data_IF_686356171849
#
_entry.id   IF_686356171849
#
_cell.length_a   1.000
_cell.length_b   1.000
_cell.length_c   1.000
_cell.angle_alpha   90.00
_cell.angle_beta   90.00
_cell.angle_gamma   90.00
#
_symmetry.space_group_name_H-M   'P 1'
#
loop_
_entity.id
_entity.type
_entity.pdbx_description
1 polymer ?
#
# COMPACT_ATOMS: atom_id res chain seq x y z
N UNK A 1 11.06 -24.27 -13.73
CA UNK A 1 10.57 -23.57 -12.32
C UNK A 1 10.95 -22.03 -12.84
N UNK A 2 10.55 -21.24 -12.27
CA UNK A 2 10.57 -19.54 -13.07
C UNK A 2 11.39 -19.46 -11.91
N UNK A 3 12.79 -18.08 -11.39
CA UNK A 3 13.69 -18.20 -10.68
C UNK A 3 12.68 -16.83 -10.26
N UNK A 4 12.65 -16.43 -8.96
CA UNK A 4 12.62 -15.61 -8.26
C UNK A 4 13.88 -14.72 -9.07
N UNK A 5 13.70 -13.51 -9.03
CA UNK A 5 14.66 -12.34 -9.22
C UNK A 5 14.45 -11.39 -8.51
N UNK A 6 14.77 -11.01 -7.41
CA UNK A 6 14.66 -10.38 -5.97
C UNK A 6 14.55 -8.69 -6.77
N UNK A 7 13.67 -7.82 -6.40
CA UNK A 7 13.40 -6.48 -6.84
C UNK A 7 14.86 -5.78 -5.65
N UNK A 8 15.73 -5.24 -5.95
CA UNK A 8 16.81 -4.55 -4.89
C UNK A 8 16.10 -3.79 -4.11
N UNK A 9 15.01 -3.17 -3.71
CA UNK A 9 14.29 -2.26 -3.07
C UNK A 9 13.66 -2.42 -2.27
N UNK A 10 13.11 -3.54 -1.50
CA UNK A 10 11.74 -3.67 -1.44
C UNK A 10 11.11 -4.75 -0.08
N UNK A 11 11.87 -5.14 0.67
CA UNK A 11 11.76 -6.09 1.69
C UNK A 11 11.00 -5.87 2.78
N UNK A 12 11.54 -4.27 3.21
CA UNK A 12 10.67 -3.87 4.55
C UNK A 12 9.60 -2.84 4.45
N UNK A 13 9.82 -1.86 3.57
CA UNK A 13 9.16 -0.64 3.69
C UNK A 13 7.58 -0.74 2.75
N UNK A 14 7.99 -1.06 1.62
CA UNK A 14 6.31 -1.14 0.79
C UNK A 14 5.97 -2.08 0.90
N UNK A 15 5.26 -2.39 1.95
CA UNK A 15 4.82 -3.83 2.32
C UNK A 15 3.07 -3.96 1.80
N UNK A 16 2.63 -5.12 1.19
CA UNK A 16 1.07 -4.83 1.17
C UNK A 16 0.30 -4.74 2.06
N UNK A 17 1.10 -4.25 3.69
CA UNK A 17 -0.03 -4.33 4.89
C UNK A 17 -0.62 -3.28 4.46
N UNK A 18 0.04 -1.88 4.02
CA UNK A 18 -1.32 -1.08 3.56
C UNK A 18 -1.25 -0.38 1.96
N UNK A 19 -0.74 -0.47 1.15
CA UNK A 19 -0.52 -0.16 0.08
C UNK A 19 -1.13 -1.15 -0.75
N UNK A 20 -1.97 -0.28 -1.79
CA UNK A 20 -2.41 -1.77 -2.93
C UNK A 20 -1.51 -1.85 -4.15
N UNK A 21 -1.85 -2.86 -4.96
CA UNK A 21 -0.72 -3.04 -5.95
C UNK A 21 -0.46 -1.93 -7.16
N UNK A 22 -1.16 -1.15 -7.24
CA UNK A 22 -0.95 0.48 -8.20
C UNK A 22 -0.21 1.31 -7.21
N UNK A 23 -0.37 1.31 -6.28
CA UNK A 23 0.46 2.32 -5.05
C UNK A 23 1.83 2.03 -5.01
N UNK A 24 1.93 0.20 -4.68
CA UNK A 24 3.55 -0.08 -4.16
C UNK A 24 3.57 -0.10 -5.46
N UNK A 25 3.63 -0.79 -6.46
CA UNK A 25 4.37 -0.38 -8.11
C UNK A 25 4.71 1.02 -8.27
N UNK A 26 3.73 2.04 -8.67
CA UNK A 26 4.13 3.52 -8.70
C UNK A 26 5.52 3.71 -7.75
N UNK A 27 5.16 3.36 -6.47
CA UNK A 27 6.01 3.95 -5.62
C UNK A 27 7.56 3.85 -5.46
N UNK A 28 7.50 2.46 -6.08
CA UNK A 28 8.64 1.91 -6.06
C UNK A 28 9.39 1.66 -7.05
N UNK A 29 8.39 2.30 -8.50
CA UNK A 29 9.72 2.20 -9.97
C UNK A 29 9.45 3.75 -9.81
N UNK A 30 8.77 4.81 -9.07
CA UNK A 30 8.99 6.45 -9.43
C UNK A 30 10.76 6.29 -8.49
N UNK A 31 10.36 5.92 -7.27
CA UNK A 31 11.60 5.90 -6.59
C UNK A 31 13.01 5.12 -7.02
N UNK A 32 12.88 4.47 -7.89
CA UNK A 32 14.05 3.85 -8.85
C UNK A 32 14.38 4.55 -9.46
N UNK A 33 13.60 5.70 -10.36
CA UNK A 33 14.21 7.05 -10.83
C UNK A 33 14.12 8.21 -10.17
N UNK A 34 14.23 8.23 -9.05
CA UNK A 34 14.57 9.28 -7.89
C UNK A 34 13.67 10.81 -7.77
N UNK A 35 12.44 9.57 -7.80
CA UNK A 35 11.36 10.91 -7.01
C UNK A 35 11.47 10.62 -5.81
N UNK A 36 11.16 11.52 -4.63
CA UNK A 36 11.06 11.35 -3.38
C UNK A 36 9.75 10.89 -2.87
N UNK A 37 9.40 10.14 -3.35
CA UNK A 37 8.18 9.69 -3.17
C UNK A 37 7.49 9.46 -1.60
N UNK A 38 8.88 9.36 -1.08
CA UNK A 38 8.52 9.04 0.63
C UNK A 38 8.05 10.20 1.12
N UNK A 39 8.06 11.15 0.70
CA UNK A 39 7.02 12.42 0.92
C UNK A 39 5.71 12.38 1.17
N UNK A 40 5.48 11.39 0.28
CA UNK A 40 3.74 11.24 0.00
C UNK A 40 3.03 10.61 1.52
N UNK A 41 4.21 9.95 2.15
CA UNK A 41 3.49 9.26 3.06
C UNK A 41 3.48 9.91 4.32
N UNK A 42 3.21 11.33 4.64
CA UNK A 42 2.81 12.36 5.68
C UNK A 42 1.21 11.74 6.00
N UNK A 43 0.43 11.54 5.21
CA UNK A 43 -0.75 11.05 5.72
C UNK A 43 -1.43 9.49 5.72
N UNK A 44 0.03 8.60 5.69
CA UNK A 44 0.06 7.23 6.24
C UNK A 44 -0.35 7.23 7.83
N UNK A 45 -0.46 7.90 8.16
CA UNK A 45 -0.96 7.80 9.84
C UNK A 45 -2.54 7.65 9.98
N UNK A 46 -3.17 6.61 9.26
CA UNK A 46 -4.21 6.88 9.18
C UNK A 46 -4.95 6.99 10.25
N UNK A 47 -6.55 7.33 10.52
CA UNK A 47 -7.29 7.09 11.68
C UNK A 47 -7.66 6.04 11.87
N UNK A 48 -7.60 5.49 13.38
CA UNK A 48 -8.54 4.13 13.19
C UNK A 48 -10.08 3.68 13.36
N UNK A 49 -10.58 5.16 13.31
CA UNK A 49 -12.29 5.20 12.61
C UNK A 49 -12.56 4.82 11.10
N UNK A 50 -11.22 5.05 10.35
CA UNK A 50 -11.45 5.33 8.98
C UNK A 50 -11.12 3.90 8.76
N UNK A 51 -10.29 3.24 9.11
CA UNK A 51 -9.59 1.43 8.92
C UNK A 51 -10.99 1.07 9.50
N UNK A 52 -11.83 1.28 10.46
CA UNK A 52 -12.98 0.53 11.11
C UNK A 52 -14.31 1.02 10.24
N UNK A 53 -14.11 1.73 9.34
CA UNK A 53 -15.33 2.68 8.68
C UNK A 53 -15.49 1.52 6.91
N UNK A 54 -13.72 1.58 6.73
CA UNK A 54 -13.75 0.93 5.42
C UNK A 54 -13.68 -0.49 5.84
N UNK A 55 -12.97 -1.23 6.50
CA UNK A 55 -13.02 -2.52 6.96
C UNK A 55 -14.11 -3.39 7.23
N UNK A 56 -14.26 -2.53 8.58
CA UNK A 56 -15.31 -3.12 9.27
C UNK A 56 -16.68 -3.13 8.89
N UNK A 57 -17.27 -1.72 9.08
CA UNK A 57 -18.19 -1.53 7.97
C UNK A 57 -18.86 -2.00 6.93
N UNK A 58 -17.85 -1.10 6.08
CA UNK A 58 -18.25 -1.53 4.63
C UNK A 58 -17.21 -2.42 4.27
N UNK A 59 -17.17 -3.58 4.78
CA UNK A 59 -16.36 -4.84 4.24
C UNK A 59 -15.53 -4.76 2.98
N UNK A 60 -14.87 -3.71 2.87
CA UNK A 60 -14.36 -3.23 1.54
C UNK A 60 -12.90 -4.26 1.48
N UNK A 61 -12.48 -4.85 0.81
CA UNK A 61 -11.33 -5.97 0.52
C UNK A 61 -10.07 -4.83 0.69
N UNK A 62 -9.66 -5.12 1.64
CA UNK A 62 -7.75 -4.38 2.28
C UNK A 62 -7.18 -3.98 1.15
N UNK A 63 -7.14 -4.59 0.16
CA UNK A 63 -6.21 -3.89 -1.45
C UNK A 63 -7.14 -3.07 -1.85
N UNK A 64 -8.81 -2.50 -1.22
CA UNK A 64 -9.47 -1.65 -2.30
C UNK A 64 -9.49 -0.68 -1.13
N UNK A 65 -8.66 -0.65 0.10
CA UNK A 65 -8.22 0.20 1.20
C UNK A 65 -7.99 1.55 0.33
N UNK A 66 -8.74 2.98 0.71
CA UNK A 66 -8.84 4.27 0.52
C UNK A 66 -7.30 5.60 1.39
N UNK A 67 -6.28 5.33 1.08
CA UNK A 67 -5.77 5.45 2.67
C UNK A 67 -5.26 7.41 2.28
N UNK A 68 -5.76 7.53 1.28
CA UNK A 68 -5.58 9.08 0.83
C UNK A 68 -3.78 9.74 0.87
N UNK A 69 -2.68 9.18 0.44
CA UNK A 69 -1.12 8.99 0.39
C UNK A 69 -0.87 9.60 -1.24
N UNK A 70 -1.66 9.65 -1.94
CA UNK A 70 -1.70 9.63 -3.51
C UNK A 70 -2.24 10.48 -4.39
N UNK A 71 -2.92 12.26 -3.35
CA UNK A 71 -3.58 13.33 -4.24
C UNK A 71 -2.52 13.84 -5.16
N UNK A 72 -3.73 14.12 -6.18
CA UNK A 72 -2.54 14.92 -7.21
C UNK A 72 -2.25 16.11 -7.47
N UNK A 73 -2.46 17.03 -5.84
CA UNK A 73 -1.83 18.13 -5.35
C UNK A 73 -0.41 17.79 -4.64
N UNK A 74 -0.25 16.48 -4.25
CA UNK A 74 0.91 15.70 -3.73
C UNK A 74 1.72 15.28 -4.89
N UNK A 75 1.04 14.92 -5.60
CA UNK A 75 2.36 14.11 -6.56
C UNK A 75 2.49 15.26 -7.57
N UNK A 76 2.02 16.74 -7.83
CA UNK A 76 2.31 17.43 -8.84
C UNK A 76 3.43 18.38 -7.86
N UNK A 77 3.40 18.33 -6.29
CA UNK A 77 4.24 18.73 -5.66
C UNK A 77 5.60 17.88 -5.97
N UNK A 78 5.67 17.18 -6.11
CA UNK A 78 6.82 16.44 -6.93
C UNK A 78 7.06 16.11 -8.11
N UNK A 79 6.54 16.58 -8.76
CA UNK A 79 6.70 16.80 -10.75
C UNK A 79 6.10 15.55 -11.19
N UNK A 80 5.35 14.48 -10.33
CA UNK A 80 4.77 13.19 -10.50
C UNK A 80 3.19 13.97 -11.24
N UNK A 81 3.14 13.39 -12.57
CA UNK A 81 1.95 13.58 -13.34
C UNK A 81 1.36 12.13 -14.21
N UNK A 82 0.24 11.36 -13.21
CA UNK A 82 -0.48 10.32 -13.58
C UNK A 82 -1.05 10.47 -15.19
N UNK A 83 -0.85 8.88 -16.00
CA UNK A 83 -1.84 9.14 -17.15
C UNK A 83 -2.43 8.13 -17.42
N UNK A 84 -3.29 8.29 -18.25
CA UNK A 84 -3.75 6.71 -18.39
C UNK A 84 -4.35 6.41 -20.00
N UNK A 85 -3.82 5.22 -20.44
CA UNK A 85 -4.34 4.99 -21.88
C UNK A 85 -4.95 3.68 -21.83
N UNK A 86 -6.64 3.99 -22.41
CA UNK A 86 -7.14 2.51 -22.33
C UNK A 86 -7.19 1.92 -24.18
N UNK A 87 -7.25 0.77 -23.87
CA UNK A 87 -7.68 -0.27 -25.33
C UNK A 87 -8.68 -1.35 -25.11
N UNK A 88 -9.60 -1.82 -26.40
CA UNK A 88 -10.23 -2.74 -26.11
C UNK A 88 -9.52 -3.97 -26.20
N UNK A 89 -8.08 -4.30 -26.67
CA UNK A 89 -7.40 -5.36 -26.35
C UNK A 89 -5.20 -4.55 -26.84
N UNK A 90 -4.57 -5.44 -26.34
CA UNK A 90 -3.44 -5.18 -26.01
C UNK A 90 -2.44 -4.57 -27.22
N UNK A 91 -2.88 -5.44 -27.88
CA UNK A 91 -2.59 -5.18 -29.83
C UNK A 91 -3.15 -3.63 -30.16
N UNK A 92 -4.30 -2.96 -29.76
CA UNK A 92 -4.26 -1.98 -29.81
C UNK A 92 -3.33 -0.58 -29.14
N UNK A 93 -3.10 -1.12 -28.46
CA UNK A 93 -2.06 -0.09 -27.06
C UNK A 93 -0.96 -0.58 -27.36
N UNK A 94 -0.01 -1.52 -27.91
CA UNK A 94 0.98 -2.30 -27.75
C UNK A 94 2.14 -1.24 -28.18
N UNK A 95 2.10 -0.45 -29.08
CA UNK A 95 2.95 0.50 -30.01
C UNK A 95 3.07 1.53 -28.81
N UNK A 96 1.55 1.76 -28.13
CA UNK A 96 2.26 3.01 -26.92
C UNK A 96 2.60 2.60 -25.91
N UNK A 97 2.38 1.12 -25.49
CA UNK A 97 3.12 0.61 -24.46
C UNK A 97 4.29 0.08 -24.48
N UNK A 98 5.18 0.39 -25.67
CA UNK A 98 6.12 0.27 -26.00
C UNK A 98 6.95 1.59 -25.81
N UNK A 99 6.65 2.67 -26.72
CA UNK A 99 6.98 3.75 -26.66
C UNK A 99 6.99 4.16 -25.31
N UNK A 100 6.53 3.95 -24.59
CA UNK A 100 5.56 4.75 -23.17
C UNK A 100 7.04 3.80 -22.51
N UNK A 101 7.36 2.49 -22.02
CA UNK A 101 8.53 2.05 -21.48
C UNK A 101 9.93 2.19 -22.03
N UNK A 102 9.86 2.65 -23.69
CA UNK A 102 11.09 3.31 -23.87
C UNK A 102 11.74 4.72 -23.05
N UNK A 103 10.58 5.46 -23.31
CA UNK A 103 10.45 6.86 -22.50
C UNK A 103 10.76 7.28 -21.06
N UNK A 104 9.77 6.40 -20.44
CA UNK A 104 9.76 6.70 -18.83
C UNK A 104 10.05 5.63 -18.04
N UNK A 105 10.51 4.46 -18.80
CA UNK A 105 11.19 3.16 -18.43
C UNK A 105 9.81 2.26 -17.66
N UNK A 106 9.20 2.56 -17.78
CA UNK A 106 8.07 1.75 -16.98
C UNK A 106 6.42 2.26 -17.24
N UNK A 107 5.45 0.82 -17.28
CA UNK A 107 4.08 1.21 -17.51
C UNK A 107 3.38 0.05 -16.92
N UNK A 108 2.66 0.70 -16.02
CA UNK A 108 1.76 -0.24 -15.59
C UNK A 108 0.80 -0.84 -15.78
N UNK A 109 -0.11 -1.87 -16.17
CA UNK A 109 -1.04 -2.31 -17.05
C UNK A 109 -1.75 -2.93 -15.96
N UNK A 110 -3.20 -2.69 -16.20
CA UNK A 110 -4.30 -3.11 -14.91
C UNK A 110 -4.59 -5.09 -16.37
N UNK A 111 -5.11 -6.21 -15.87
CA UNK A 111 -5.29 -7.27 -16.37
C UNK A 111 -5.66 -7.91 -15.19
N UNK A 112 -5.83 -9.67 -15.73
CA UNK A 112 -5.98 -10.80 -14.77
C UNK A 112 -5.07 -11.83 -14.56
N UNK A 113 -4.26 -12.13 -13.25
CA UNK A 113 -3.08 -12.82 -12.50
C UNK A 113 -3.13 -13.85 -13.38
N UNK A 114 -4.45 -14.46 -13.63
CA UNK A 114 -4.81 -15.91 -14.12
C UNK A 114 -3.21 -15.86 -15.63
N UNK A 115 -3.48 -15.60 -16.09
CA UNK A 115 -2.71 -15.38 -17.40
C UNK A 115 -0.97 -15.97 -16.88
N UNK A 116 -0.36 -15.30 -15.44
CA UNK A 116 0.73 -15.23 -15.09
C UNK A 116 1.28 -16.82 -14.47
N UNK A 117 2.21 -17.74 -15.12
CA UNK A 117 2.64 -18.51 -14.16
C UNK A 117 3.05 -18.49 -12.85
N UNK A 118 3.66 -17.17 -12.72
CA UNK A 118 4.05 -17.14 -11.05
C UNK A 118 3.52 -17.09 -9.95
N UNK A 119 1.41 -16.91 -10.28
CA UNK A 119 0.83 -17.13 -9.32
C UNK A 119 -0.25 -18.15 -9.87
N UNK A 120 0.19 -19.23 -9.18
CA UNK A 120 0.07 -20.07 -9.48
C UNK A 120 -1.80 -20.36 -8.27
N UNK A 121 -1.66 -19.86 -7.59
CA UNK A 121 -2.80 -19.79 -6.92
C UNK A 121 -4.22 -18.95 -7.37
N UNK A 122 -3.70 -18.34 -8.56
CA UNK A 122 -5.26 -17.32 -9.21
C UNK A 122 -5.36 -18.57 -10.81
N UNK A 123 -5.01 -19.55 -11.10
CA UNK A 123 -5.23 -20.74 -12.03
C UNK A 123 -6.47 -20.70 -12.54
N UNK A 124 -7.32 -20.88 -10.79
CA UNK A 124 -8.77 -21.18 -10.85
C UNK A 124 -9.46 -20.06 -10.88
N UNK A 125 -9.42 -18.72 -10.79
CA UNK A 125 -9.95 -17.36 -10.50
C UNK A 125 -9.42 -16.80 -10.66
N UNK A 126 -10.25 -15.53 -12.05
CA UNK A 126 -9.81 -14.23 -12.28
C UNK A 126 -9.83 -13.05 -11.29
N UNK A 127 -8.49 -12.19 -11.14
CA UNK A 127 -8.29 -11.55 -10.13
C UNK A 127 -7.96 -10.35 -10.26
N UNK A 128 -8.49 -9.27 -10.48
CA UNK A 128 -8.21 -8.34 -11.50
C UNK A 128 -6.61 -7.44 -10.44
N UNK A 129 -5.60 -7.19 -11.52
CA UNK A 129 -4.51 -6.73 -10.62
C UNK A 129 -3.59 -5.85 -11.86
N UNK A 130 -2.61 -4.78 -11.08
CA UNK A 130 -2.20 -3.92 -11.61
C UNK A 130 -0.24 -4.54 -12.04
N UNK A 131 0.22 -5.05 -12.81
CA UNK A 131 1.84 -5.36 -13.05
C UNK A 131 2.29 -4.15 -13.21
N UNK A 132 3.67 -4.41 -13.60
CA UNK A 132 4.75 -3.34 -13.90
C UNK A 132 5.56 -4.10 -15.43
N UNK A 133 5.09 -3.34 -16.32
CA UNK A 133 6.06 -3.72 -17.65
C UNK A 133 7.12 -2.35 -17.72
N UNK A 134 8.83 -3.55 -17.39
CA UNK A 134 9.66 -2.42 -17.26
C UNK A 134 10.72 -2.54 -18.19
N UNK A 135 10.31 -3.02 -19.36
CA UNK A 135 11.38 -3.72 -20.40
C UNK A 135 10.63 -4.10 -21.36
N UNK A 136 11.17 -4.34 -22.61
CA UNK A 136 10.47 -4.84 -23.92
C UNK A 136 12.30 -5.18 -24.67
N UNK A 137 12.12 -6.70 -24.88
CA UNK A 137 13.01 -7.52 -25.50
C UNK A 137 12.40 -7.67 -27.15
N UNK A 138 12.36 -6.85 -27.68
CA UNK A 138 12.37 -6.76 -29.15
C UNK A 138 12.35 -7.94 -30.53
N UNK A 139 13.53 -8.80 -30.18
CA UNK A 139 14.22 -9.43 -30.98
C UNK A 139 13.32 -11.26 -30.88
N UNK A 140 12.77 -11.09 -29.31
CA UNK A 140 11.81 -12.56 -28.63
C UNK A 140 10.27 -11.93 -28.64
N UNK A 141 9.85 -10.57 -28.66
CA UNK A 141 8.56 -10.19 -28.30
C UNK A 141 8.30 -10.57 -26.62
N UNK A 142 9.45 -10.50 -26.19
CA UNK A 142 9.41 -10.51 -24.76
C UNK A 142 9.33 -9.46 -23.47
N UNK A 143 8.38 -9.37 -22.65
CA UNK A 143 8.76 -8.50 -21.94
C UNK A 143 8.56 -8.27 -20.39
N UNK A 144 9.82 -7.34 -20.03
CA UNK A 144 10.34 -7.95 -18.36
C UNK A 144 8.77 -6.79 -17.28
N UNK A 145 8.46 -8.16 -16.82
CA UNK A 145 7.40 -8.44 -15.86
C UNK A 145 7.84 -8.13 -14.34
N UNK A 146 7.38 -6.33 -13.35
CA UNK A 146 7.62 -6.89 -12.18
C UNK A 146 6.31 -6.92 -11.28
N UNK A 147 6.14 -7.95 -10.69
CA UNK A 147 4.96 -8.44 -9.82
C UNK A 147 5.42 -9.15 -8.59
N UNK A 148 4.72 -9.03 -7.63
CA UNK A 148 4.54 -9.99 -6.04
C UNK A 148 4.67 -11.09 -6.64
N UNK A 149 5.58 -12.29 -5.75
CA UNK A 149 5.50 -13.75 -5.93
C UNK A 149 4.20 -13.74 -4.62
N UNK A 150 4.03 -15.11 -4.47
CA UNK A 150 3.25 -15.60 -3.63
C UNK A 150 3.51 -15.24 -1.76
N UNK A 151 4.58 -15.11 -1.52
CA UNK A 151 5.31 -14.26 -0.41
C UNK A 151 5.21 -13.02 -0.14
N UNK A 152 4.25 -12.34 -1.51
CA UNK A 152 4.05 -10.50 -1.69
C UNK A 152 5.18 -10.01 -1.85
N UNK A 153 6.50 -10.63 -2.01
CA UNK A 153 7.89 -10.07 -2.13
C UNK A 153 8.05 -9.80 -3.91
N UNK A 154 8.74 -8.38 -4.28
CA UNK A 154 8.25 -8.16 -5.42
C UNK A 154 9.64 -8.74 -6.22
N UNK A 155 9.12 -9.76 -7.46
CA UNK A 155 10.17 -10.06 -8.33
C UNK A 155 10.03 -9.53 -9.45
N UNK A 156 11.09 -9.96 -10.59
CA UNK A 156 11.29 -9.82 -11.97
C UNK A 156 11.00 -10.93 -12.04
N UNK A 157 10.24 -10.65 -13.89
CA UNK A 157 9.61 -12.22 -14.36
C UNK A 157 9.72 -11.79 -15.74
N UNK A 158 9.88 -12.80 -16.80
CA UNK A 158 10.12 -12.29 -18.51
C UNK A 158 8.28 -13.31 -18.90
N UNK A 159 8.05 -12.64 -19.83
CA UNK A 159 6.92 -12.85 -20.57
C UNK A 159 6.92 -12.87 -22.08
N UNK A 160 6.31 -13.89 -22.45
CA UNK A 160 5.66 -13.55 -23.87
C UNK A 160 4.78 -12.64 -24.10
N UNK A 161 4.99 -11.91 -25.53
CA UNK A 161 3.13 -11.14 -26.03
C UNK A 161 1.94 -11.82 -25.64
N UNK A 162 1.77 -13.20 -26.00
CA UNK A 162 0.92 -13.86 -25.86
C UNK A 162 0.34 -14.07 -24.26
N UNK A 163 0.88 -14.12 -23.31
CA UNK A 163 0.79 -14.23 -21.52
C UNK A 163 0.44 -12.55 -21.12
N UNK A 164 1.02 -11.20 -21.95
CA UNK A 164 0.91 -10.14 -21.06
C UNK A 164 -0.45 -9.69 -21.85
N UNK A 165 -0.86 -10.39 -23.62
CA UNK A 165 -2.37 -9.93 -24.23
C UNK A 165 -3.22 -10.65 -23.47
N UNK A 166 -2.87 -11.93 -23.15
CA UNK A 166 -3.75 -12.69 -22.09
C UNK A 166 -4.34 -12.01 -20.91
N UNK A 167 -3.55 -11.45 -20.29
CA UNK A 167 -3.29 -10.80 -18.94
C UNK A 167 -3.89 -9.71 -19.24
N UNK A 168 -3.91 -8.53 -20.20
CA UNK A 168 -4.50 -7.50 -20.39
C UNK A 168 -5.90 -7.53 -20.72
N UNK A 169 -6.70 -8.36 -21.82
CA UNK A 169 -7.85 -7.97 -22.54
C UNK A 169 -8.38 -9.01 -21.52
N UNK A 170 -8.31 -9.48 -20.56
CA UNK A 170 -9.40 -10.15 -19.91
C UNK A 170 -9.42 -9.96 -18.43
N UNK A 171 -9.58 -8.32 -18.81
CA UNK A 171 -9.78 -7.63 -17.40
C UNK A 171 -10.78 -6.45 -17.94
N UNK A 172 -11.98 -5.97 -16.77
CA UNK A 172 -12.70 -4.74 -17.06
C UNK A 172 -11.71 -3.54 -17.46
N UNK A 173 -11.07 -3.34 -16.91
CA UNK A 173 -11.00 -2.07 -17.13
C UNK A 173 -9.55 -1.40 -18.48
N UNK A 174 -9.29 -2.17 -18.68
CA UNK A 174 -8.21 -2.40 -19.66
C UNK A 174 -7.06 -1.20 -20.39
N UNK A 175 -6.58 -0.96 -18.66
CA UNK A 175 -5.96 0.14 -18.50
C UNK A 175 -3.99 0.05 -18.51
N UNK A 176 -3.83 0.82 -19.65
CA UNK A 176 -2.43 1.52 -19.02
C UNK A 176 -1.92 2.62 -18.31
N UNK A 177 -0.92 2.67 -17.25
CA UNK A 177 -0.79 3.62 -16.73
C UNK A 177 0.53 4.19 -16.61
N UNK A 178 1.02 5.43 -16.84
CA UNK A 178 2.22 6.14 -16.80
C UNK A 178 2.38 6.93 -16.21
N UNK A 179 3.68 7.64 -16.01
CA UNK A 179 3.79 8.34 -15.10
C UNK A 179 5.14 9.35 -16.14
N UNK A 180 4.80 10.65 -15.94
CA UNK A 180 6.11 11.68 -16.02
C UNK A 180 6.40 12.28 -14.59
N UNK A 181 7.96 12.45 -15.08
CA UNK A 181 8.43 13.24 -13.98
C UNK A 181 9.06 14.64 -14.50
N UNK A 182 8.91 15.37 -13.90
CA UNK A 182 9.04 16.88 -14.45
C UNK A 182 9.69 17.51 -13.33
N UNK A 183 11.19 18.30 -13.82
CA UNK A 183 11.95 19.21 -12.67
C UNK A 183 10.30 19.92 -11.87
N UNK A 184 10.97 19.62 -10.47
CA UNK A 184 10.70 19.79 -9.18
C UNK A 184 11.58 21.11 -8.28
N UNK A 185 11.32 21.68 -7.46
CA UNK A 185 12.36 22.74 -6.38
C UNK A 185 12.06 21.30 -5.37
N UNK A 186 13.23 20.69 -4.85
CA UNK A 186 12.73 19.65 -3.72
C UNK A 186 12.80 20.61 -2.47
N UNK A 187 13.51 21.68 -2.33
CA UNK A 187 13.48 22.69 -0.77
C UNK A 187 11.90 22.85 -0.89
N UNK A 188 11.26 23.59 -2.10
CA UNK A 188 9.66 23.63 -1.87
C UNK A 188 9.12 22.61 -1.77
N UNK A 189 8.95 21.58 -2.49
CA UNK A 189 8.69 20.28 -2.35
C UNK A 189 8.76 19.87 -0.56
N UNK A 190 9.75 19.82 0.10
CA UNK A 190 10.10 19.53 1.34
C UNK A 190 9.40 20.70 1.96
N UNK A 191 8.91 21.77 2.14
CA UNK A 191 8.42 22.88 2.53
C UNK A 191 6.66 22.60 2.64
N UNK A 192 6.42 22.23 1.15
CA UNK A 192 5.21 21.54 1.18
C UNK A 192 4.62 20.91 1.94
N UNK A 193 5.06 19.46 2.23
CA UNK A 193 4.86 18.45 2.84
C UNK A 193 5.21 18.40 4.02
N UNK A 194 5.72 19.58 4.85
CA UNK A 194 6.08 19.61 5.95
C UNK A 194 4.29 20.29 6.29
N UNK A 195 4.62 21.15 5.72
CA UNK A 195 3.20 21.97 6.04
C UNK A 195 1.72 21.10 6.08
N UNK A 196 1.79 20.65 4.38
CA UNK A 196 0.57 19.41 4.63
C UNK A 196 0.44 18.67 5.58
N UNK A 197 1.78 17.87 6.68
CA UNK A 197 1.62 17.40 7.66
C UNK A 197 1.11 18.34 8.98
N UNK A 198 1.25 19.36 9.09
CA UNK A 198 1.23 20.30 10.12
C UNK A 198 -0.54 20.24 9.75
N UNK A 199 -1.08 20.74 8.74
CA UNK A 199 -2.53 21.01 8.51
C UNK A 199 -3.26 19.72 8.59
N UNK A 200 -2.52 18.39 8.42
CA UNK A 200 -3.13 16.88 8.56
C UNK A 200 -3.38 17.05 9.78
N UNK A 201 -2.25 16.85 10.46
CA UNK A 201 -2.29 16.61 12.05
C UNK A 201 -3.48 17.67 12.62
N UNK A 202 -3.16 18.64 12.48
CA UNK A 202 -4.48 19.54 13.08
C UNK A 202 -5.83 19.53 12.68
N UNK A 203 -6.49 19.00 12.04
CA UNK A 203 -7.24 18.82 11.30
C UNK A 203 -7.89 17.08 11.85
N UNK A 204 -6.57 16.00 12.52
CA UNK A 204 -6.81 14.57 12.42
C UNK A 204 -7.93 14.34 13.45
N UNK A 205 -8.53 13.86 13.60
CA UNK A 205 -9.70 13.02 14.46
C UNK A 205 -9.84 11.72 14.25
N UNK A 206 -9.81 11.11 15.81
CA UNK A 206 -9.83 9.86 15.76
C UNK A 206 -10.18 9.13 17.05
N UNK A 207 -11.41 8.53 17.48
CA UNK A 207 -11.89 8.09 18.54
C UNK A 207 -11.76 6.87 19.03
N UNK A 208 -11.15 6.24 18.20
CA UNK A 208 -10.25 5.09 18.76
C UNK A 208 -11.14 4.22 18.44
N UNK A 209 -12.60 4.31 18.06
CA UNK A 209 -13.46 3.00 18.26
C UNK A 209 -12.72 1.97 17.46
N UNK A 210 -12.65 1.53 16.91
CA UNK A 210 -11.83 0.27 16.21
C UNK A 210 -11.17 -0.25 17.56
N UNK A 211 -10.48 0.74 18.12
CA UNK A 211 -9.48 -0.18 19.48
C UNK A 211 -10.67 -0.60 20.50
N UNK A 212 -11.10 0.61 20.72
CA UNK A 212 -12.06 0.11 21.93
C UNK A 212 -13.10 -0.87 22.06
N UNK A 213 -13.61 -0.82 20.75
CA UNK A 213 -14.82 -1.31 20.06
C UNK A 213 -14.80 -2.84 20.22
N UNK A 214 -13.24 -3.58 20.29
CA UNK A 214 -13.42 -4.98 19.30
C UNK A 214 -13.80 -6.19 20.41
N UNK A 215 -14.34 -6.05 21.52
CA UNK A 215 -15.04 -6.81 22.45
C UNK A 215 -16.63 -7.21 22.31
N UNK A 216 -16.78 -6.49 22.10
CA UNK A 216 -18.43 -6.14 21.81
C UNK A 216 -18.52 -6.56 20.33
N UNK A 217 -17.53 -6.01 18.88
CA UNK A 217 -17.48 -6.80 17.68
C UNK A 217 -17.37 -8.20 17.43
N UNK A 218 -16.47 -8.51 18.38
CA UNK A 218 -16.34 -10.35 18.46
C UNK A 218 -17.64 -11.25 18.92
N UNK A 219 -18.24 -10.34 20.28
CA UNK A 219 -19.17 -10.95 21.18
C UNK A 219 -20.45 -10.77 20.26
N UNK A 220 -20.65 -9.94 19.65
CA UNK A 220 -21.55 -9.83 18.47
C UNK A 220 -22.22 -11.01 18.01
N UNK A 221 -23.23 -11.43 17.73
CA UNK A 221 -23.70 -13.15 16.63
C UNK A 221 -24.44 -12.88 15.24
N UNK A 222 -24.37 -11.61 14.98
CA UNK A 222 -25.30 -11.08 13.68
C UNK A 222 -23.68 -12.06 12.48
N UNK A 223 -22.57 -12.18 12.82
CA UNK A 223 -21.31 -12.55 11.72
C UNK A 223 -21.06 -13.28 12.14
N UNK A 224 -20.63 -14.25 11.30
CA UNK A 224 -19.94 -15.87 11.33
C UNK A 224 -18.16 -15.14 12.03
N UNK A 225 -17.84 -15.90 13.37
CA UNK A 225 -16.48 -15.42 13.22
C UNK A 225 -15.75 -15.20 12.85
N UNK A 226 -15.47 -16.56 12.01
CA UNK A 226 -14.18 -16.81 10.60
C UNK A 226 -14.22 -14.91 9.90
N UNK A 227 -15.26 -14.63 9.32
CA UNK A 227 -15.79 -13.02 8.95
C UNK A 227 -15.27 -12.12 9.22
N UNK A 228 -15.26 -12.17 11.20
CA UNK A 228 -14.70 -11.08 11.96
C UNK A 228 -13.32 -11.44 12.34
N UNK A 229 -12.98 -12.70 12.86
CA UNK A 229 -11.27 -12.35 12.71
C UNK A 229 -10.60 -12.01 10.90
N UNK A 230 -11.39 -12.31 10.29
CA UNK A 230 -10.89 -11.77 8.72
C UNK A 230 -10.56 -10.08 8.62
N UNK A 231 -11.55 -9.47 8.86
CA UNK A 231 -12.10 -8.41 9.19
C UNK A 231 -10.99 -7.65 10.00
N UNK A 232 -10.65 -8.16 11.30
CA UNK A 232 -9.43 -7.92 12.31
C UNK A 232 -8.85 -7.94 11.65
N UNK A 233 -8.00 -8.80 10.87
CA UNK A 233 -6.92 -9.21 10.45
C UNK A 233 -6.33 -8.15 9.61
N UNK A 234 -7.31 -7.85 8.91
CA UNK A 234 -7.05 -6.83 7.94
C UNK A 234 -6.76 -5.45 8.35
N UNK A 235 -8.12 -5.28 9.37
CA UNK A 235 -7.41 -3.80 10.37
C UNK A 235 -6.37 -3.80 10.50
N UNK A 236 -6.11 -4.64 11.64
CA UNK A 236 -4.38 -4.53 12.06
C UNK A 236 -3.47 -5.06 11.08
N UNK A 237 -4.02 -5.39 9.84
CA UNK A 237 -2.58 -5.24 9.14
C UNK A 237 -2.37 -4.44 8.74
N UNK A 238 -3.66 -3.18 8.12
CA UNK A 238 -3.38 -1.78 7.55
C UNK A 238 -2.77 -0.74 8.73
N UNK A 239 -3.11 -0.78 10.28
CA UNK A 239 -2.76 -0.35 10.87
C UNK A 239 -1.34 -0.57 11.48
N UNK A 240 -0.88 -1.77 10.97
CA UNK A 240 0.37 -1.67 11.59
C UNK A 240 1.74 -1.14 9.80
N UNK A 241 0.79 -1.56 8.94
CA UNK A 241 1.66 -0.92 7.36
C UNK A 241 1.52 0.64 7.51
N UNK A 242 0.63 1.35 7.84
CA UNK A 242 -0.09 2.87 8.44
C UNK A 242 1.33 3.53 8.60
N UNK A 243 1.20 2.45 10.19
CA UNK A 243 2.31 3.53 11.10
C UNK A 243 3.53 3.04 10.49
N UNK A 244 3.74 1.67 10.16
CA UNK A 244 5.46 1.82 9.79
C UNK A 244 5.62 2.60 8.65
N UNK A 245 4.89 3.00 7.71
CA UNK A 245 5.29 4.11 6.46
C UNK A 245 5.07 5.49 7.31
N UNK A 246 4.33 5.98 8.40
CA UNK A 246 4.57 6.97 8.66
C UNK A 246 5.46 7.44 9.45
N UNK A 247 6.09 6.23 10.36
CA UNK A 247 7.55 6.12 10.79
C UNK A 247 9.13 6.49 10.04
N UNK A 248 8.73 5.45 8.76
CA UNK A 248 9.69 6.36 8.03
C UNK A 248 10.01 7.76 7.36
N UNK A 249 8.24 8.37 7.06
CA UNK A 249 8.01 9.82 6.76
C UNK A 249 8.86 10.43 8.07
N UNK A 250 8.66 10.36 9.10
CA UNK A 250 8.79 11.51 10.40
C UNK A 250 10.22 10.89 10.56
N UNK A 251 10.89 10.44 10.18
CA UNK A 251 12.84 10.04 10.50
C UNK A 251 13.20 10.94 9.19
N UNK A 252 12.48 10.59 8.08
CA UNK A 252 12.74 12.10 6.70
C UNK A 252 12.84 13.10 7.20
N UNK A 253 11.74 13.92 7.65
CA UNK A 253 11.04 14.82 8.05
C UNK A 253 11.62 15.50 9.39
N UNK A 254 11.82 14.72 10.10
CA UNK A 254 12.10 15.23 11.22
C UNK A 254 13.20 14.43 12.45
N UNK A 255 14.54 14.35 11.91
CA UNK A 255 15.40 13.48 11.76
C UNK A 255 15.83 13.54 13.55
N UNK A 256 15.76 14.95 14.10
CA UNK A 256 16.11 14.93 15.50
C UNK A 256 15.06 14.02 16.20
N UNK A 257 13.57 13.86 16.12
CA UNK A 257 12.71 13.34 16.72
C UNK A 257 12.66 11.89 16.67
N UNK A 258 13.76 11.28 17.44
CA UNK A 258 14.17 10.21 17.28
C UNK A 258 13.18 9.16 17.98
N UNK A 259 12.41 9.70 19.28
CA UNK A 259 11.47 9.48 19.96
C UNK A 259 10.49 9.29 19.43
N UNK A 260 9.76 10.06 19.01
CA UNK A 260 8.37 9.95 18.37
C UNK A 260 8.62 9.05 17.21
N UNK A 261 9.58 9.05 16.73
CA UNK A 261 9.73 7.93 15.04
C UNK A 261 9.71 6.73 15.94
N UNK A 262 10.32 6.38 17.01
CA UNK A 262 10.52 5.29 17.14
C UNK A 262 8.93 4.67 18.05
N UNK A 263 8.27 6.05 18.69
CA UNK A 263 7.09 5.56 19.19
C UNK A 263 6.03 5.05 18.20
N UNK A 264 6.22 5.78 16.82
CA UNK A 264 5.37 5.11 15.44
C UNK A 264 5.49 3.70 15.28
N UNK A 265 6.94 3.64 15.06
CA UNK A 265 7.72 1.83 14.41
C UNK A 265 6.70 1.23 15.94
N UNK A 266 7.06 1.57 17.30
CA UNK A 266 6.34 0.36 18.01
C UNK A 266 4.79 0.32 17.98
N UNK A 267 4.12 1.47 18.01
CA UNK A 267 2.78 1.13 17.50
C UNK A 267 2.63 0.03 16.04
N UNK A 268 3.23 0.40 15.18
CA UNK A 268 3.36 -0.63 14.02
C UNK A 268 3.28 -2.15 14.00
N UNK A 269 4.33 -1.77 14.89
CA UNK A 269 4.77 -3.68 15.88
C UNK A 269 4.18 -4.22 16.43
N UNK A 270 3.07 -3.50 17.49
CA UNK A 270 2.21 -3.70 18.60
C UNK A 270 0.68 -4.47 17.32
N UNK A 271 0.69 -2.87 16.62
CA UNK A 271 -0.68 -3.86 15.72
C UNK A 271 -0.53 -5.25 14.62
N UNK A 272 0.82 -5.13 14.42
CA UNK A 272 1.46 -6.69 13.89
C UNK A 272 1.12 -7.56 14.77
N UNK A 273 1.34 -7.83 15.99
CA UNK A 273 1.19 -8.75 16.71
C UNK A 273 -0.07 -8.80 17.18
N UNK A 274 -0.85 -7.86 17.12
CA UNK A 274 -2.03 -8.05 17.23
C UNK A 274 -2.89 -9.11 16.03
N UNK A 275 -2.71 -8.44 14.71
CA UNK A 275 -2.56 -9.10 13.51
C UNK A 275 -2.46 -10.61 13.85
N UNK A 276 -0.90 -10.71 14.34
CA UNK A 276 -0.40 -12.07 14.54
C UNK A 276 -1.32 -12.80 15.12
N UNK A 277 -2.12 -12.53 16.35
CA UNK A 277 -2.91 -13.03 17.64
C UNK A 277 -3.99 -13.88 16.22
N UNK A 278 -4.80 -12.73 15.34
CA UNK A 278 -5.63 -13.23 14.76
C UNK A 278 -5.59 -14.21 13.76
N UNK A 279 -4.08 -13.86 13.43
CA UNK A 279 -3.76 -15.10 12.29
C UNK A 279 -3.95 -16.60 13.38
N UNK A 280 -3.24 -16.24 14.34
CA UNK A 280 -3.59 -18.02 15.07
C UNK A 280 -4.67 -18.22 15.90
N UNK A 281 -5.46 -17.12 15.63
CA UNK A 281 -6.99 -17.37 16.13
C UNK A 281 -8.06 -18.16 14.86
N UNK A 282 -7.21 -17.66 13.81
CA UNK A 282 -8.14 -18.81 12.67
C UNK A 282 -7.31 -20.21 12.39
N UNK A 283 -6.47 -20.49 12.45
CA UNK A 283 -6.00 -21.93 12.69
C UNK A 283 -6.26 -22.03 13.58
N UNK A 284 -6.08 -21.90 14.87
CA UNK A 284 -6.33 -23.00 15.88
C UNK A 284 -7.92 -23.22 16.33
N UNK A 285 -8.58 -22.13 15.93
CA UNK A 285 -9.76 -21.68 16.36
C UNK A 285 -10.09 -21.25 18.02
N UNK A 286 -9.22 -20.94 18.16
CA UNK A 286 -9.23 -20.67 20.02
C UNK A 286 -8.69 -19.24 20.01
N UNK A 287 -8.95 -18.12 20.36
CA UNK A 287 -8.97 -17.01 20.86
C UNK A 287 -9.37 -16.51 22.16
N UNK A 288 -7.67 -16.15 22.49
CA UNK A 288 -7.96 -15.32 24.15
C UNK A 288 -8.66 -13.56 23.85
N UNK A 289 -9.97 -13.40 23.70
CA UNK A 289 -10.50 -12.02 23.75
C UNK A 289 -9.91 -11.33 25.08
N UNK A 290 -9.44 -11.53 25.67
CA UNK A 290 -9.01 -10.52 27.13
C UNK A 290 -7.66 -9.90 26.78
N UNK A 291 -6.80 -10.86 26.13
CA UNK A 291 -5.61 -10.58 25.75
C UNK A 291 -5.39 -9.84 24.57
N UNK A 292 -6.33 -9.77 23.96
CA UNK A 292 -6.65 -9.25 22.33
C UNK A 292 -6.93 -8.36 22.97
N UNK A 293 -7.71 -7.59 23.86
CA UNK A 293 -8.52 -6.66 24.25
C UNK A 293 -7.57 -5.25 25.09
N UNK A 294 -6.83 -6.48 25.95
CA UNK A 294 -5.81 -5.55 26.73
C UNK A 294 -4.61 -5.06 25.72
N UNK A 295 -4.19 -6.14 24.66
CA UNK A 295 -3.43 -5.14 24.00
C UNK A 295 -4.09 -4.26 23.28
N UNK A 296 -4.85 -4.41 22.59
CA UNK A 296 -5.76 -3.00 21.70
C UNK A 296 -5.91 -1.96 22.51
N UNK A 297 -6.17 -1.85 23.79
CA UNK A 297 -6.08 -1.13 24.71
C UNK A 297 -4.69 -0.30 25.16
N UNK A 298 -3.49 -1.61 25.13
CA UNK A 298 -2.28 -0.75 25.34
C UNK A 298 -2.57 0.09 24.18
N UNK A 299 -2.10 -0.29 22.93
CA UNK A 299 -2.34 0.04 21.46
C UNK A 299 -2.91 1.77 21.75
N UNK A 300 -3.82 1.39 22.20
CA UNK A 300 -5.10 2.91 21.76
C UNK A 300 -4.78 3.74 22.85
N UNK A 301 -4.03 3.84 24.07
CA UNK A 301 -3.29 4.63 25.01
C UNK A 301 -1.53 5.33 24.42
N UNK A 302 -1.20 4.06 23.59
CA UNK A 302 0.04 4.70 23.21
C UNK A 302 -0.35 5.42 21.67
N UNK A 303 -1.36 5.48 21.22
CA UNK A 303 -1.91 5.75 19.47
C UNK A 303 -2.22 7.61 20.33
N UNK A 304 -2.83 7.55 21.15
CA UNK A 304 -3.40 9.38 21.85
C UNK A 304 -1.84 9.96 22.50
N UNK A 305 -0.65 9.19 22.95
CA UNK A 305 0.70 9.38 22.74
C UNK A 305 0.91 10.23 22.15
N UNK A 306 1.16 9.34 21.20
CA UNK A 306 1.88 9.79 19.68
C UNK A 306 0.84 11.13 19.36
N UNK A 307 0.21 11.08 19.29
CA UNK A 307 -0.93 12.31 18.18
C UNK A 307 -0.64 13.65 19.23
N UNK A 308 -0.51 13.71 20.45
CA UNK A 308 0.09 14.25 21.70
C UNK A 308 1.39 14.70 21.61
N UNK A 309 1.86 14.02 21.11
CA UNK A 309 3.55 14.45 20.71
C UNK A 309 3.80 14.85 19.14
N UNK A 310 3.27 14.62 18.44
CA UNK A 310 2.88 14.82 17.23
C UNK A 310 1.99 16.54 17.22
N UNK A 311 1.03 17.12 17.22
CA UNK A 311 0.78 18.16 18.00
C UNK A 311 1.23 19.30 18.99
N UNK A 312 2.67 19.04 19.60
CA UNK A 312 3.04 19.60 20.13
C UNK A 312 4.24 19.83 19.26
N UNK A 313 5.02 18.77 18.99
CA UNK A 313 6.24 18.90 17.77
C UNK A 313 5.96 19.58 16.69
N UNK A 314 4.74 20.00 16.20
CA UNK A 314 3.92 20.62 15.12
C UNK A 314 3.04 21.67 15.24
N UNK A 315 2.98 22.59 16.44
CA UNK A 315 3.04 23.96 16.75
C UNK A 315 3.69 24.80 16.91
N UNK A 316 4.96 24.82 15.73
CA UNK A 316 5.71 25.81 16.26
C UNK A 316 6.31 26.35 17.40
N UNK A 317 7.41 27.28 17.13
CA UNK A 317 7.41 28.80 18.37
C UNK A 317 6.58 29.42 18.81
#
# INVERSE_FOLDING_TARGET
MMTDILYPHDAQLYDRRFMNCAERHAVVFLKARRAQTDLLFYRALVSSDEIFRQIIQQKKPKYNFVNGCFSEPDLNALGIYPYELRGECFGQIKSDVDALIRQYGFVLISGSVFYFPHCPEYRQKHLHHLVVLNGVEEAHNRYHVADDNPASVLCQYQYGLEEVAGFFDNNGDRLARWFTLEDYDRDEAVQYFHQALQDYIHGYQDSQHFLSGIEDYLKDNFEAREIKLQLLHDGFSLLSGSRTLFAHYLSLQHPDQGAITELARQLGQQAFVLKSLVVKARITRRLDIADLVARARQLQEQESALLQALRTLLRGP
#
